data_IF_611406383642
#
_entry.id   IF_611406383642
#
_cell.length_a   1.000
_cell.length_b   1.000
_cell.length_c   1.000
_cell.angle_alpha   90.00
_cell.angle_beta   90.00
_cell.angle_gamma   90.00
#
_symmetry.space_group_name_H-M   'P 1'
#
loop_
_entity.id
_entity.type
_entity.pdbx_description
1 polymer ?
#
# COMPACT_ATOMS: atom_id res chain seq x y z
N UNK A 1 -14.63 -76.46 56.35
CA UNK A 1 -14.77 -75.80 55.06
C UNK A 1 -14.81 -73.99 55.15
N UNK A 2 -13.81 -73.20 54.56
CA UNK A 2 -14.20 -72.37 54.35
C UNK A 2 -12.88 -71.59 54.14
N UNK A 3 -11.69 -72.05 52.78
CA UNK A 3 -10.50 -70.97 52.64
C UNK A 3 -11.40 -69.24 52.26
N UNK A 4 -10.90 -68.24 52.74
CA UNK A 4 -11.16 -66.55 52.64
C UNK A 4 -9.48 -66.64 51.80
N UNK A 5 -9.00 -66.37 50.57
CA UNK A 5 -8.02 -65.98 49.84
C UNK A 5 -8.76 -64.33 49.90
N UNK A 6 -7.31 -63.78 50.66
CA UNK A 6 -7.28 -62.09 50.30
C UNK A 6 -6.34 -61.76 48.71
N UNK A 7 -7.13 -61.51 47.76
CA UNK A 7 -5.67 -60.93 47.09
C UNK A 7 -5.75 -59.78 46.74
N UNK A 8 -4.40 -59.63 46.81
CA UNK A 8 -3.97 -57.82 46.81
C UNK A 8 -3.49 -57.60 45.66
N UNK A 9 -4.46 -56.79 45.28
CA UNK A 9 -4.33 -55.70 43.83
C UNK A 9 -3.68 -54.86 44.05
N UNK A 10 -2.37 -54.96 43.38
CA UNK A 10 -1.23 -53.86 42.96
C UNK A 10 -1.87 -53.00 42.15
N UNK A 11 -2.11 -51.76 42.13
CA UNK A 11 -2.44 -50.60 41.42
C UNK A 11 -0.85 -50.29 41.10
N UNK A 12 -0.94 -50.48 39.59
CA UNK A 12 0.92 -49.73 39.20
C UNK A 12 -0.07 -48.56 38.43
N UNK A 13 0.47 -47.65 39.18
CA UNK A 13 -0.04 -46.15 38.18
C UNK A 13 1.25 -45.89 37.17
N UNK A 14 0.75 -46.23 36.31
CA UNK A 14 1.43 -45.73 34.86
C UNK A 14 1.44 -44.65 34.86
N UNK A 15 2.62 -43.53 35.56
CA UNK A 15 3.24 -41.97 35.21
C UNK A 15 3.34 -42.19 33.98
N UNK A 16 2.37 -41.94 32.85
CA UNK A 16 2.71 -41.12 31.08
C UNK A 16 3.58 -40.07 31.52
N UNK A 17 5.10 -40.07 31.02
CA UNK A 17 5.93 -38.52 31.41
C UNK A 17 4.81 -37.26 30.28
N UNK A 18 4.13 -36.80 30.54
CA UNK A 18 3.76 -35.85 29.32
C UNK A 18 4.82 -35.12 29.04
N UNK A 19 5.08 -35.59 27.83
CA UNK A 19 6.01 -35.29 27.12
C UNK A 19 5.49 -33.32 26.99
N UNK A 20 5.57 -32.57 27.48
CA UNK A 20 5.39 -31.00 27.11
C UNK A 20 5.70 -30.73 25.93
N UNK A 21 4.80 -30.79 24.96
CA UNK A 21 5.08 -30.46 23.67
C UNK A 21 5.52 -29.11 23.60
N UNK A 22 6.73 -28.90 23.45
CA UNK A 22 6.84 -27.25 22.98
C UNK A 22 5.86 -26.86 22.29
N UNK A 23 5.26 -25.91 22.72
CA UNK A 23 3.91 -25.07 21.81
C UNK A 23 4.96 -24.32 20.82
N UNK A 24 4.44 -24.63 19.58
CA UNK A 24 5.31 -23.99 18.03
C UNK A 24 5.49 -22.71 18.38
N UNK A 25 6.52 -21.78 17.95
CA UNK A 25 6.17 -20.11 18.41
C UNK A 25 5.41 -20.01 17.42
N UNK A 26 4.80 -18.73 17.88
CA UNK A 26 3.64 -18.10 17.26
C UNK A 26 4.04 -17.34 15.82
N UNK A 27 3.18 -17.43 14.83
CA UNK A 27 3.54 -17.26 13.54
C UNK A 27 4.35 -15.60 13.20
N UNK A 28 5.10 -15.72 12.44
CA UNK A 28 5.41 -13.81 12.01
C UNK A 28 4.44 -13.73 11.44
N UNK A 29 4.16 -12.64 10.98
CA UNK A 29 3.36 -11.34 10.00
C UNK A 29 3.72 -12.00 8.39
N UNK A 30 4.95 -12.24 8.03
CA UNK A 30 5.32 -13.08 6.86
C UNK A 30 4.37 -14.42 6.62
N UNK A 31 4.72 -15.48 8.00
CA UNK A 31 4.25 -16.62 7.93
C UNK A 31 2.82 -16.42 7.82
N UNK A 32 2.20 -15.97 8.22
CA UNK A 32 0.81 -15.61 8.28
C UNK A 32 0.63 -15.33 7.18
N UNK A 33 0.63 -14.48 6.39
CA UNK A 33 -0.02 -13.85 4.77
C UNK A 33 0.48 -14.91 3.97
N UNK A 34 1.74 -15.67 4.02
CA UNK A 34 2.16 -16.98 3.15
C UNK A 34 1.62 -18.44 3.34
N UNK A 35 0.68 -18.70 4.60
CA UNK A 35 -0.05 -19.44 4.94
C UNK A 35 -1.22 -19.35 4.54
N UNK A 36 -2.11 -17.74 4.27
CA UNK A 36 -3.16 -18.08 3.90
C UNK A 36 -4.18 -18.30 2.71
N UNK A 37 -5.23 -18.78 3.10
CA UNK A 37 -5.81 -19.85 1.79
C UNK A 37 -5.90 -19.09 0.69
N UNK A 38 -6.15 -19.75 -0.99
CA UNK A 38 -5.91 -18.93 -1.65
C UNK A 38 -7.64 -17.99 -2.12
N UNK A 39 -8.28 -18.63 -1.03
CA UNK A 39 -9.81 -17.62 -1.28
C UNK A 39 -9.79 -16.39 -0.40
N UNK A 40 -8.09 -16.19 0.36
CA UNK A 40 -8.47 -15.04 1.01
C UNK A 40 -7.60 -13.78 0.56
N UNK A 41 -7.40 -14.37 -0.76
CA UNK A 41 -6.86 -13.48 -1.64
C UNK A 41 -7.60 -13.18 -3.06
N UNK A 42 -7.40 -11.99 -2.60
CA UNK A 42 -8.38 -11.04 -4.22
C UNK A 42 -7.56 -10.67 -5.41
N UNK A 43 -8.08 -10.61 -6.79
CA UNK A 43 -7.10 -10.49 -7.92
C UNK A 43 -7.33 -8.68 -8.10
N UNK A 44 -6.24 -8.62 -8.39
CA UNK A 44 -6.27 -6.97 -8.77
C UNK A 44 -6.31 -7.16 -9.80
N UNK A 45 -7.36 -6.33 -11.26
CA UNK A 45 -7.23 -6.64 -12.30
C UNK A 45 -6.37 -5.61 -12.95
N UNK A 46 -6.15 -6.52 -14.37
CA UNK A 46 -4.86 -5.84 -14.78
C UNK A 46 -4.94 -4.15 -15.41
N UNK A 47 -6.90 -3.73 -15.41
CA UNK A 47 -6.59 -2.69 -15.69
C UNK A 47 -6.37 -1.92 -14.47
N UNK A 48 -6.16 -2.26 -13.71
CA UNK A 48 -5.89 -1.02 -12.27
C UNK A 48 -4.57 -1.31 -12.18
N UNK A 49 -3.51 -1.62 -12.96
CA UNK A 49 -1.95 -1.90 -13.46
C UNK A 49 -1.46 -0.57 -13.67
N UNK A 50 -0.56 -0.01 -13.41
CA UNK A 50 0.27 0.67 -14.37
C UNK A 50 1.78 -0.33 -14.38
N UNK A 51 1.99 -0.24 -15.18
CA UNK A 51 3.58 -1.32 -15.67
C UNK A 51 4.46 0.35 -16.06
N UNK A 52 5.25 0.75 -15.09
CA UNK A 52 6.62 1.40 -14.89
C UNK A 52 7.61 1.24 -15.33
N UNK A 53 8.25 0.44 -16.08
CA UNK A 53 9.75 0.51 -16.79
C UNK A 53 10.79 1.32 -17.21
N UNK A 54 11.64 1.71 -16.18
CA UNK A 54 13.00 2.58 -16.30
C UNK A 54 13.94 1.78 -17.12
N UNK A 55 14.56 2.88 -17.44
CA UNK A 55 15.96 1.91 -18.34
C UNK A 55 17.17 1.22 -17.06
N UNK A 56 17.48 0.10 -17.62
CA UNK A 56 17.72 -0.91 -16.68
C UNK A 56 19.58 -0.12 -15.97
N UNK A 57 19.60 -0.57 -14.88
CA UNK A 57 20.52 -0.04 -14.14
C UNK A 57 22.12 -0.12 -14.43
N UNK A 58 23.16 0.45 -13.94
CA UNK A 58 24.43 0.42 -14.72
C UNK A 58 24.84 -1.50 -14.57
N UNK A 59 24.52 -2.28 -14.12
CA UNK A 59 24.56 -3.82 -14.06
C UNK A 59 23.71 -4.20 -15.19
N UNK A 60 22.99 -3.39 -16.00
CA UNK A 60 21.68 -4.03 -17.53
C UNK A 60 20.82 -4.73 -16.60
N UNK A 61 19.99 -4.77 -15.34
CA UNK A 61 19.37 -5.32 -14.49
C UNK A 61 18.33 -4.34 -15.07
N UNK A 62 17.31 -5.00 -15.42
CA UNK A 62 15.99 -4.43 -16.00
C UNK A 62 14.83 -4.24 -14.44
N UNK A 63 14.54 -2.90 -14.34
CA UNK A 63 13.61 -2.35 -13.22
C UNK A 63 12.58 -1.61 -13.96
N UNK A 64 11.66 -2.78 -13.27
CA UNK A 64 10.10 -2.88 -13.17
C UNK A 64 9.44 -1.99 -11.65
N UNK A 65 8.82 -1.58 -11.96
CA UNK A 65 7.49 -1.00 -10.64
C UNK A 65 6.43 -1.09 -11.41
N UNK A 66 5.55 -1.77 -10.58
CA UNK A 66 3.87 -1.98 -10.99
C UNK A 66 3.42 -1.34 -9.54
N UNK A 67 2.41 -0.49 -10.39
CA UNK A 67 1.97 0.79 -9.60
C UNK A 67 0.19 0.28 -9.59
N UNK A 68 -0.18 -0.03 -8.54
CA UNK A 68 -1.77 -0.40 -8.46
C UNK A 68 -2.49 0.77 -8.10
N UNK A 69 -3.77 1.24 -9.17
CA UNK A 69 -4.48 2.46 -9.13
C UNK A 69 -5.19 2.07 -8.12
N UNK A 70 -6.23 3.08 -7.14
CA UNK A 70 -6.88 3.22 -6.51
C UNK A 70 -8.38 3.07 -7.09
N UNK A 71 -9.28 2.34 -6.07
CA UNK A 71 -10.64 1.42 -6.35
C UNK A 71 -11.25 2.94 -6.01
N UNK A 72 -12.59 3.06 -7.08
CA UNK A 72 -13.82 3.92 -6.80
C UNK A 72 -14.15 4.30 -4.95
N UNK A 73 -14.74 5.46 -4.41
CA UNK A 73 -14.88 6.42 -5.13
C UNK A 73 -13.85 7.10 -4.96
N UNK A 74 -12.46 6.96 -4.92
CA UNK A 74 -11.21 7.77 -4.12
C UNK A 74 -10.35 8.20 -5.30
N UNK A 75 -10.36 9.60 -5.69
CA UNK A 75 -9.62 10.26 -6.56
C UNK A 75 -9.67 9.65 -8.19
N UNK A 76 -10.90 9.39 -8.50
CA UNK A 76 -11.24 8.96 -9.89
C UNK A 76 -11.01 10.14 -11.18
N UNK A 77 -11.50 11.41 -10.70
CA UNK A 77 -10.87 12.20 -12.09
C UNK A 77 -9.37 12.17 -12.37
N UNK A 78 -8.37 11.80 -11.55
CA UNK A 78 -7.06 12.08 -11.60
C UNK A 78 -6.60 10.49 -12.24
N UNK A 79 -7.62 9.65 -11.62
CA UNK A 79 -6.98 8.26 -12.18
C UNK A 79 -7.81 8.31 -13.88
N UNK A 80 -8.88 9.23 -13.89
CA UNK A 80 -9.08 9.09 -15.55
C UNK A 80 -8.10 9.69 -16.19
N UNK A 81 -7.50 10.54 -15.65
CA UNK A 81 -6.49 11.34 -16.64
C UNK A 81 -5.50 10.46 -16.11
N UNK A 82 -4.91 10.01 -16.10
CA UNK A 82 -3.45 8.80 -15.82
C UNK A 82 -4.06 7.60 -16.96
N UNK A 83 -4.75 7.57 -17.02
CA UNK A 83 -5.06 6.62 -18.15
C UNK A 83 -5.28 6.73 -19.25
N UNK A 84 -5.84 8.28 -19.72
CA UNK A 84 -5.79 9.09 -20.24
C UNK A 84 -3.90 9.36 -21.18
N UNK A 85 -3.32 10.00 -19.79
CA UNK A 85 -1.58 9.80 -20.17
C UNK A 85 -1.19 8.55 -20.37
N UNK A 86 -1.41 7.30 -19.96
CA UNK A 86 -1.03 6.18 -20.13
C UNK A 86 -1.02 6.04 -21.70
N UNK A 87 -2.37 6.02 -21.90
CA UNK A 87 -2.76 5.68 -23.52
C UNK A 87 -2.03 6.51 -24.36
N UNK A 88 -1.75 7.92 -24.54
CA UNK A 88 -1.09 8.48 -25.00
C UNK A 88 0.44 8.05 -24.62
N UNK A 89 1.10 7.25 -24.23
CA UNK A 89 2.44 7.20 -23.87
C UNK A 89 2.83 8.36 -23.33
N UNK A 90 2.61 9.50 -22.61
CA UNK A 90 2.92 10.27 -22.01
C UNK A 90 4.21 10.42 -21.42
N UNK A 91 4.49 9.87 -20.70
CA UNK A 91 5.55 9.28 -19.67
C UNK A 91 6.90 9.01 -20.41
N UNK A 92 6.63 8.43 -21.79
CA UNK A 92 7.76 7.71 -22.41
C UNK A 92 9.34 8.72 -22.53
N UNK A 93 9.95 8.79 -22.21
CA UNK A 93 11.27 9.40 -22.62
C UNK A 93 11.20 10.56 -21.16
N UNK A 94 10.10 10.23 -20.36
CA UNK A 94 10.69 11.59 -19.08
C UNK A 94 11.32 10.91 -17.89
N UNK A 95 11.29 11.57 -17.01
CA UNK A 95 12.34 10.75 -15.86
C UNK A 95 11.59 11.01 -14.19
N UNK A 96 12.29 10.21 -13.37
CA UNK A 96 12.49 10.45 -12.09
C UNK A 96 13.36 11.41 -11.85
N UNK A 97 12.58 12.82 -11.42
CA UNK A 97 13.54 14.44 -11.25
C UNK A 97 13.56 14.92 -10.02
N UNK A 98 13.28 14.36 -9.14
CA UNK A 98 12.83 14.63 -7.93
C UNK A 98 13.49 13.36 -6.53
N UNK A 99 14.15 13.32 -5.69
CA UNK A 99 14.17 12.47 -4.64
C UNK A 99 14.52 13.20 -3.01
N UNK A 100 13.29 13.54 -2.80
CA UNK A 100 13.87 13.94 -1.16
C UNK A 100 13.80 12.82 -0.06
N UNK A 101 15.12 12.81 0.59
CA UNK A 101 15.34 12.28 1.66
C UNK A 101 14.34 11.75 2.31
N UNK A 102 13.83 10.84 2.96
CA UNK A 102 12.52 9.88 3.85
C UNK A 102 11.25 11.07 3.79
N UNK A 103 11.33 11.26 1.96
CA UNK A 103 9.85 11.93 1.70
C UNK A 103 9.58 10.89 1.09
N UNK A 104 9.32 11.63 -0.40
CA UNK A 104 9.00 11.07 -1.95
C UNK A 104 10.31 11.17 -2.84
N UNK A 105 9.96 10.41 -3.82
CA UNK A 105 10.27 10.28 -5.09
C UNK A 105 9.37 10.74 -6.40
N UNK A 106 9.50 11.75 -6.76
CA UNK A 106 8.56 12.12 -8.33
C UNK A 106 9.36 11.76 -9.42
N UNK A 107 8.07 12.34 -10.28
CA UNK A 107 8.59 11.79 -11.68
C UNK A 107 7.74 12.13 -12.71
N UNK A 108 7.97 12.91 -14.15
CA UNK A 108 7.06 13.08 -14.92
C UNK A 108 8.24 14.00 -15.71
N UNK A 109 7.75 15.16 -16.66
CA UNK A 109 8.27 16.06 -17.29
C UNK A 109 9.70 16.88 -16.96
N UNK A 110 10.87 16.82 -16.98
CA UNK A 110 11.75 17.25 -15.90
C UNK A 110 12.12 18.91 -16.73
N UNK A 111 11.31 19.19 -18.05
CA UNK A 111 11.34 20.71 -18.58
C UNK A 111 10.04 21.54 -18.18
N UNK A 112 8.79 20.59 -17.48
CA UNK A 112 7.59 21.29 -17.23
C UNK A 112 7.24 21.85 -18.67
N UNK A 113 7.46 21.13 -20.25
CA UNK A 113 6.90 21.77 -20.95
C UNK A 113 6.23 20.45 -22.24
N UNK A 114 6.90 19.62 -21.99
CA UNK A 114 5.76 18.19 -22.53
C UNK A 114 4.02 18.94 -22.67
N UNK A 115 3.59 18.87 -23.72
CA UNK A 115 1.85 18.80 -23.93
C UNK A 115 1.73 17.79 -22.90
N UNK A 116 0.46 18.46 -22.96
CA UNK A 116 -0.30 17.29 -21.65
C UNK A 116 -1.07 16.66 -23.61
N UNK A 117 -2.06 15.65 -23.01
CA UNK A 117 -3.47 15.65 -23.92
C UNK A 117 -4.09 16.44 -23.89
N UNK A 118 -5.35 16.45 -24.92
CA UNK A 118 -6.15 17.03 -24.82
C UNK A 118 -7.48 16.17 -23.92
N UNK A 119 -8.31 16.98 -23.45
CA UNK A 119 -9.67 16.30 -22.43
C UNK A 119 -9.05 15.60 -21.20
N UNK A 120 -8.23 15.98 -20.77
CA UNK A 120 -7.73 16.26 -19.33
C UNK A 120 -8.74 16.68 -18.27
N UNK A 121 -9.43 15.93 -17.61
CA UNK A 121 -10.24 16.33 -16.42
C UNK A 121 -9.64 17.63 -15.21
N UNK A 122 -9.91 18.92 -15.17
CA UNK A 122 -9.81 19.86 -13.97
C UNK A 122 -10.73 19.55 -12.90
N UNK A 123 -9.66 18.91 -11.56
CA UNK A 123 -10.17 18.86 -10.44
C UNK A 123 -10.48 20.00 -9.36
N UNK A 124 -11.33 19.73 -8.31
CA UNK A 124 -11.84 20.63 -7.53
C UNK A 124 -10.75 19.91 -6.52
N UNK A 125 -10.24 20.66 -4.91
CA UNK A 125 -9.28 20.22 -3.81
C UNK A 125 -10.52 19.44 -2.85
N UNK A 126 -11.87 19.89 -3.30
CA UNK A 126 -13.15 18.85 -2.73
C UNK A 126 -13.27 17.59 -2.68
N UNK A 127 -12.24 17.01 -4.10
CA UNK A 127 -12.41 16.19 -4.76
C UNK A 127 -10.86 15.31 -4.04
N UNK A 128 -10.23 15.38 -3.18
CA UNK A 128 -9.33 15.13 -2.18
C UNK A 128 -9.80 14.13 -0.81
N UNK A 129 -10.96 13.88 -0.93
CA UNK A 129 -12.22 13.37 -0.38
C UNK A 129 -13.57 12.66 -0.71
N UNK A 130 -13.58 11.88 -0.45
CA UNK A 130 -14.97 11.03 -0.90
C UNK A 130 -16.15 10.93 0.23
N UNK A 131 -16.88 10.46 0.20
CA UNK A 131 -18.05 10.35 0.54
C UNK A 131 -18.16 8.73 1.06
N UNK A 132 -19.00 7.94 2.32
CA UNK A 132 -18.72 6.77 2.50
C UNK A 132 -19.00 5.83 1.18
N UNK A 133 -17.95 5.34 1.15
CA UNK A 133 -18.00 4.16 -0.26
C UNK A 133 -19.52 3.17 0.23
N UNK A 134 -20.10 2.82 -1.41
CA UNK A 134 -21.68 1.94 -0.89
C UNK A 134 -21.73 0.65 -0.49
N UNK A 135 -20.45 0.25 -0.56
CA UNK A 135 -20.04 -1.26 -0.66
C UNK A 135 -19.19 -1.87 0.78
N UNK A 136 -19.10 -0.40 1.77
CA UNK A 136 -18.11 -0.68 2.62
C UNK A 136 -18.82 -0.79 3.37
N UNK A 137 -17.84 -2.58 4.07
CA UNK A 137 -17.88 -3.06 5.88
C UNK A 137 -16.26 -2.17 5.96
N UNK A 138 -16.57 -1.44 6.76
CA UNK A 138 -15.29 -0.99 7.49
C UNK A 138 -15.18 -1.19 8.52
N UNK A 139 -14.59 -2.16 9.09
CA UNK A 139 -13.57 -2.66 10.58
C UNK A 139 -12.96 -1.41 10.83
N UNK A 140 -13.32 -0.70 11.88
CA UNK A 140 -12.59 0.27 12.47
C UNK A 140 -11.32 -0.80 13.09
N UNK A 141 -10.05 0.14 12.75
CA UNK A 141 -8.71 -0.11 12.82
C UNK A 141 -8.51 0.02 14.22
N UNK A 142 -8.43 1.73 14.31
CA UNK A 142 -8.30 2.55 15.51
C UNK A 142 -8.59 3.34 15.66
N UNK A 143 -8.66 4.08 16.78
CA UNK A 143 -9.27 5.47 17.23
C UNK A 143 -8.28 6.76 17.91
N UNK A 144 -6.64 6.23 17.73
CA UNK A 144 -6.05 7.13 18.40
C UNK A 144 -4.87 7.06 16.84
N UNK A 145 -5.37 7.59 16.33
CA UNK A 145 -4.51 8.51 14.79
C UNK A 145 -4.31 9.77 14.99
N UNK A 146 -3.20 10.42 15.32
CA UNK A 146 -2.94 11.88 15.53
C UNK A 146 -2.88 12.67 14.32
N UNK A 147 -3.58 11.82 12.93
CA UNK A 147 -4.04 12.84 11.97
C UNK A 147 -5.47 12.46 11.22
N UNK A 148 -6.06 11.42 12.04
CA UNK A 148 -7.36 11.55 11.17
C UNK A 148 -8.65 10.59 12.73
N UNK A 149 -9.49 11.27 12.79
CA UNK A 149 -10.58 11.32 13.80
C UNK A 149 -10.70 9.75 14.04
N UNK A 150 -10.40 8.65 13.41
CA UNK A 150 -10.41 7.23 12.87
C UNK A 150 -9.43 6.41 11.70
N UNK A 151 -9.55 5.60 11.72
CA UNK A 151 -8.80 4.89 10.41
C UNK A 151 -9.32 3.65 10.66
N UNK A 152 -9.42 3.19 8.90
CA UNK A 152 -9.81 2.04 8.28
C UNK A 152 -9.04 1.31 7.24
N UNK A 153 -9.51 0.25 6.64
CA UNK A 153 -9.32 0.06 5.79
C UNK A 153 -10.43 -0.58 4.66
N UNK A 154 -10.21 -0.13 3.85
CA UNK A 154 -11.13 -0.49 2.53
C UNK A 154 -10.67 -0.83 1.26
N UNK A 155 -10.97 -2.25 0.52
CA UNK A 155 -10.49 -3.11 -0.24
C UNK A 155 -8.61 -2.96 0.02
N UNK A 156 -8.05 -2.77 1.14
CA UNK A 156 -6.62 -3.43 1.12
C UNK A 156 -6.21 -1.87 1.06
N UNK A 157 -7.34 -0.53 1.03
CA UNK A 157 -6.12 0.28 1.17
C UNK A 157 -6.77 1.83 2.63
N UNK A 158 -5.69 1.72 2.88
CA UNK A 158 -5.88 2.27 4.41
C UNK A 158 -6.88 3.89 4.00
N UNK A 159 -7.57 3.82 5.04
CA UNK A 159 -8.16 5.39 5.18
C UNK A 159 -8.08 6.11 6.29
N UNK A 160 -8.47 7.45 6.07
CA UNK A 160 -8.52 7.98 7.42
C UNK A 160 -10.02 8.59 7.42
N UNK A 161 -10.57 8.55 8.44
CA UNK A 161 -11.81 9.20 8.88
C UNK A 161 -12.20 10.55 9.44
N UNK A 162 -13.40 11.20 9.10
CA UNK A 162 -13.54 12.38 9.84
C UNK A 162 -15.12 12.81 9.95
N UNK A 163 -15.33 13.76 10.73
CA UNK A 163 -16.52 14.26 10.40
C UNK A 163 -16.52 15.28 9.15
N UNK A 164 -17.94 15.59 8.23
CA UNK A 164 -17.62 16.33 7.08
C UNK A 164 -17.87 17.89 7.94
N UNK A 165 -18.36 17.68 9.15
CA UNK A 165 -18.39 18.92 10.08
C UNK A 165 -18.09 18.82 11.38
N UNK A 166 -16.98 19.05 11.96
CA UNK A 166 -16.19 19.03 13.01
C UNK A 166 -17.28 19.25 14.32
N UNK A 167 -18.11 20.09 13.82
CA UNK A 167 -19.39 20.67 15.16
C UNK A 167 -20.20 20.01 15.11
N UNK A 168 -20.47 19.15 14.23
CA UNK A 168 -21.86 18.14 14.13
C UNK A 168 -21.26 17.15 13.24
N UNK A 169 -21.41 16.19 13.94
CA UNK A 169 -21.11 14.52 13.52
C UNK A 169 -22.62 14.09 12.91
N UNK A 170 -23.42 14.53 13.03
CA UNK A 170 -24.86 14.21 12.29
C UNK A 170 -24.66 14.49 10.62
N UNK A 171 -24.15 15.16 10.34
CA UNK A 171 -23.62 15.75 9.11
C UNK A 171 -22.86 14.43 8.23
N UNK A 172 -22.40 13.70 8.55
CA UNK A 172 -22.06 11.95 7.90
C UNK A 172 -20.30 12.34 8.13
N UNK A 173 -19.91 11.20 7.28
CA UNK A 173 -18.18 11.55 7.19
C UNK A 173 -18.15 11.49 6.40
N UNK A 174 -16.68 12.19 6.01
CA UNK A 174 -15.55 11.88 4.59
C UNK A 174 -14.51 11.21 4.90
N UNK A 175 -13.96 10.69 4.35
CA UNK A 175 -13.18 9.21 3.84
C UNK A 175 -12.01 10.01 2.97
N UNK A 176 -10.95 9.82 3.27
CA UNK A 176 -9.68 10.27 2.31
C UNK A 176 -8.53 9.07 2.52
N UNK A 177 -7.85 8.60 1.38
CA UNK A 177 -6.78 7.87 1.33
C UNK A 177 -5.74 8.46 2.24
N UNK A 178 -4.75 7.50 2.91
CA UNK A 178 -3.64 7.82 3.87
C UNK A 178 -2.17 8.03 2.96
N UNK A 179 -1.61 8.64 3.00
CA UNK A 179 0.20 9.32 2.37
C UNK A 179 1.16 8.10 3.48
N UNK A 180 0.60 6.64 3.23
CA UNK A 180 1.50 5.54 3.88
C UNK A 180 3.05 5.49 2.95
N UNK A 181 3.77 4.81 3.42
CA UNK A 181 5.26 4.17 2.28
C UNK A 181 4.40 3.83 1.21
N UNK A 182 5.30 3.86 0.03
CA UNK A 182 4.63 3.25 -1.27
C UNK A 182 3.63 3.88 -2.21
N UNK A 183 2.75 4.63 -1.33
CA UNK A 183 1.45 5.27 -1.99
C UNK A 183 1.90 6.30 -3.07
N UNK A 184 0.93 6.12 -3.90
CA UNK A 184 1.37 7.06 -5.06
C UNK A 184 0.44 8.60 -5.35
N UNK A 185 0.73 9.69 -5.49
CA UNK A 185 0.37 10.92 -5.35
C UNK A 185 0.37 11.41 -6.62
N UNK A 186 -0.68 12.61 -6.97
CA UNK A 186 -0.45 13.40 -7.98
C UNK A 186 0.25 14.56 -7.63
N UNK A 187 1.71 15.04 -8.27
CA UNK A 187 2.37 16.49 -8.17
C UNK A 187 1.51 17.41 -8.49
N UNK A 188 1.85 19.00 -7.89
CA UNK A 188 0.86 20.06 -8.25
C UNK A 188 1.47 21.36 -8.40
N UNK A 189 1.25 22.26 -8.67
CA UNK A 189 1.72 23.58 -8.10
C UNK A 189 1.12 24.17 -6.87
N UNK A 190 1.09 25.21 -6.33
CA UNK A 190 0.23 26.16 -5.58
C UNK A 190 -1.68 26.43 -5.82
N UNK A 191 -2.41 26.05 -4.72
CA UNK A 191 -3.10 26.22 -4.97
C UNK A 191 -3.31 27.12 -5.94
N UNK A 192 -4.92 27.24 -6.48
CA UNK A 192 -5.75 25.92 -6.69
C UNK A 192 -5.70 25.25 -7.78
N UNK A 193 -4.40 25.08 -8.00
CA UNK A 193 -3.67 23.92 -8.75
C UNK A 193 -4.03 22.61 -8.35
N UNK A 194 -4.29 21.50 -8.84
CA UNK A 194 -5.00 20.39 -8.21
C UNK A 194 -3.72 19.24 -8.54
N UNK A 195 -3.20 19.83 -9.79
CA UNK A 195 -2.36 18.67 -10.07
C UNK A 195 -3.15 17.91 -11.81
N UNK A 196 -2.35 17.88 -12.81
CA UNK A 196 -3.58 17.08 -13.91
C UNK A 196 -3.34 15.61 -14.04
N UNK A 197 -2.44 14.76 -13.04
CA UNK A 197 -1.96 13.81 -12.93
C UNK A 197 -0.62 13.04 -13.79
N UNK A 198 0.23 14.03 -14.85
CA UNK A 198 1.15 13.75 -15.29
C UNK A 198 2.36 13.58 -14.04
N UNK A 199 2.88 14.56 -13.66
CA UNK A 199 3.68 14.39 -12.14
C UNK A 199 3.07 13.88 -11.44
N UNK A 200 3.84 12.57 -10.84
CA UNK A 200 3.47 12.30 -10.03
C UNK A 200 4.37 11.57 -9.10
N UNK A 201 4.43 11.05 -8.12
CA UNK A 201 5.30 10.62 -6.78
C UNK A 201 5.10 9.27 -5.66
N UNK A 202 5.72 9.12 -5.09
CA UNK A 202 5.54 7.44 -4.51
C UNK A 202 6.60 8.23 -3.24
N UNK A 203 5.81 7.83 -2.23
CA UNK A 203 6.20 7.98 -0.28
C UNK A 203 7.39 7.14 -0.65
N UNK A 204 8.66 7.50 -0.27
CA UNK A 204 9.82 6.42 0.06
C UNK A 204 10.68 7.08 1.64
N UNK A 205 9.58 7.61 2.62
CA UNK A 205 10.23 7.12 3.87
C UNK A 205 9.07 7.20 5.11
N UNK A 206 9.45 7.96 6.05
CA UNK A 206 8.11 7.85 6.76
C UNK A 206 7.06 8.59 6.12
N UNK A 207 5.73 8.01 6.90
CA UNK A 207 4.46 8.79 6.33
C UNK A 207 3.86 10.18 6.33
N UNK A 208 4.20 11.25 5.26
CA UNK A 208 3.75 12.50 5.56
C UNK A 208 2.52 12.87 5.54
N UNK A 209 2.05 12.22 6.59
CA UNK A 209 0.31 12.28 6.27
C UNK A 209 -0.32 13.93 6.56
N UNK A 210 0.74 14.62 6.98
CA UNK A 210 0.24 16.36 6.63
C UNK A 210 -0.34 16.41 4.99
N UNK A 211 -0.01 15.89 4.22
CA UNK A 211 -0.51 15.62 2.72
C UNK A 211 -1.49 15.55 2.53
N UNK A 212 -2.08 14.54 3.63
CA UNK A 212 -3.83 14.03 3.51
C UNK A 212 -4.35 15.10 3.40
N UNK A 213 -5.58 14.40 2.61
CA UNK A 213 -6.57 16.12 2.04
C UNK A 213 -6.13 17.23 1.88
N UNK A 214 -5.04 17.39 0.81
CA UNK A 214 -4.47 18.07 0.75
C UNK A 214 -3.83 18.19 -0.52
N UNK A 215 -3.53 16.89 -0.87
CA UNK A 215 -2.74 16.05 -2.14
C UNK A 215 -3.64 14.80 -2.28
N UNK A 216 -3.65 14.47 -3.80
CA UNK A 216 -4.69 13.57 -4.48
C UNK A 216 -4.25 12.12 -4.41
N UNK A 217 -3.73 11.38 -3.41
CA UNK A 217 -3.39 9.86 -3.45
C UNK A 217 -4.48 9.23 -4.55
N UNK A 218 -3.31 8.33 -5.67
CA UNK A 218 -4.06 7.79 -6.78
C UNK A 218 -3.85 6.13 -7.26
N UNK A 219 -3.26 5.91 -6.52
CA UNK A 219 -2.48 4.08 -6.01
C UNK A 219 -1.32 4.15 -5.05
N UNK A 220 -0.58 2.90 -5.50
CA UNK A 220 0.72 2.64 -4.71
C UNK A 220 1.35 1.83 -5.24
N UNK A 221 3.01 1.84 -5.20
CA UNK A 221 3.36 0.51 -5.61
C UNK A 221 3.46 -0.63 -4.77
N UNK A 222 2.88 -1.51 -5.36
CA UNK A 222 2.86 -2.85 -5.13
C UNK A 222 4.32 -4.04 -5.37
N UNK A 223 5.37 -3.48 -6.28
CA UNK A 223 6.49 -4.13 -6.83
C UNK A 223 7.73 -3.56 -7.04
N UNK A 224 8.27 -3.97 -6.77
CA UNK A 224 9.81 -2.86 -7.48
C UNK A 224 9.82 -1.41 -7.10
N UNK A 225 9.53 -1.05 -5.41
CA UNK A 225 9.63 0.02 -4.99
C UNK A 225 11.20 0.14 -4.66
N UNK A 226 11.87 -0.94 -4.95
CA UNK A 226 13.15 -0.81 -4.41
C UNK A 226 13.89 -0.25 -5.44
N UNK A 227 13.55 -0.10 -6.73
CA UNK A 227 13.83 1.07 -8.27
C UNK A 227 14.21 2.14 -7.58
N UNK A 228 12.65 2.68 -6.86
CA UNK A 228 12.80 4.64 -7.14
C UNK A 228 12.94 4.56 -5.18
N UNK A 229 12.92 3.77 -4.66
CA UNK A 229 13.28 4.32 -2.82
C UNK A 229 15.03 4.52 -2.70
N UNK A 230 15.81 3.79 -3.60
CA UNK A 230 17.04 3.46 -3.19
C UNK A 230 17.83 4.16 -4.18
N UNK A 231 17.25 5.10 -5.14
CA UNK A 231 17.83 6.22 -5.76
C UNK A 231 18.93 7.51 -5.03
N UNK A 232 19.85 7.65 -5.53
CA UNK A 232 20.07 8.93 -4.80
C UNK A 232 19.81 9.95 -4.80
N UNK A 233 20.23 10.94 -3.50
CA UNK A 233 19.09 11.49 -3.26
C UNK A 233 19.57 12.95 -4.15
N UNK A 234 18.15 14.02 -4.27
CA UNK A 234 18.89 15.25 -5.07
C UNK A 234 19.06 16.11 -4.51
N UNK A 235 20.05 16.75 -4.33
CA UNK A 235 21.21 17.75 -4.09
C UNK A 235 20.21 19.55 -3.82
N UNK A 236 19.61 19.28 -4.82
CA UNK A 236 18.84 20.94 -5.48
C UNK A 236 17.10 21.17 -4.30
N UNK A 237 17.35 22.26 -4.11
CA UNK A 237 15.76 22.61 -3.63
C UNK A 237 14.57 21.53 -3.37
N UNK A 238 14.17 21.11 -2.18
CA UNK A 238 13.32 19.96 -2.28
C UNK A 238 13.59 18.80 -2.98
N UNK A 239 15.15 18.50 -2.82
CA UNK A 239 15.39 17.19 -3.13
C UNK A 239 15.49 16.96 -4.91
N UNK A 240 14.96 17.92 -5.66
CA UNK A 240 15.18 17.80 -7.33
C UNK A 240 16.87 17.66 -7.47
N UNK A 241 16.82 16.85 -8.75
CA UNK A 241 18.09 16.98 -9.44
C UNK A 241 18.55 18.03 -10.19
N UNK A 242 19.82 18.49 -10.16
CA UNK A 242 20.28 19.42 -10.49
C UNK A 242 20.77 19.34 -11.90
N UNK A 243 21.79 18.23 -12.34
CA UNK A 243 21.83 17.90 -13.16
C UNK A 243 21.28 16.82 -14.20
N UNK A 244 21.02 16.90 -15.80
CA UNK A 244 20.04 16.11 -16.75
C UNK A 244 20.59 14.14 -16.20
N UNK A 245 22.15 14.16 -15.78
CA UNK A 245 22.75 12.66 -15.88
C UNK A 245 22.45 12.50 -14.49
N UNK A 246 22.16 13.06 -13.66
CA UNK A 246 21.58 12.19 -12.14
C UNK A 246 19.91 12.01 -11.94
N UNK A 247 18.91 11.99 -13.39
CA UNK A 247 18.26 11.55 -13.56
C UNK A 247 17.80 10.27 -14.04
N UNK A 248 16.54 9.46 -13.55
CA UNK A 248 16.62 8.34 -14.31
C UNK A 248 15.07 7.94 -15.34
N UNK A 249 15.59 7.78 -16.12
CA UNK A 249 14.72 7.61 -17.32
C UNK A 249 14.14 6.78 -17.49
N UNK A 250 12.40 6.86 -17.72
CA UNK A 250 11.46 5.92 -18.04
C UNK A 250 11.81 5.84 -19.62
N UNK A 251 11.56 4.34 -19.45
CA UNK A 251 11.68 3.82 -20.83
C UNK A 251 9.76 4.03 -21.27
N UNK A 252 9.16 3.42 -20.34
CA UNK A 252 7.32 3.48 -20.25
C UNK A 252 6.76 3.49 -19.39
N UNK A 253 5.58 3.93 -19.16
CA UNK A 253 4.69 3.20 -18.47
C UNK A 253 3.68 3.44 -19.29
N UNK A 254 3.06 2.15 -18.87
CA UNK A 254 1.19 1.68 -19.01
C UNK A 254 0.65 1.05 -18.34
N UNK A 255 -0.79 1.06 -19.07
CA UNK A 255 -1.69 0.07 -18.39
C UNK A 255 -1.52 -1.36 -18.74
N UNK A 256 -1.70 -2.16 -17.66
CA UNK A 256 -1.15 -3.72 -18.19
C UNK A 256 -2.08 -3.87 -19.19
N UNK A 257 -3.07 -3.76 -19.06
CA UNK A 257 -4.19 -4.20 -20.16
C UNK A 257 -3.47 -3.48 -21.91
N UNK A 258 -2.82 -2.91 -21.98
CA UNK A 258 -1.89 -2.82 -23.21
C UNK A 258 -0.57 -3.71 -23.66
N UNK A 259 -0.18 -4.13 -22.38
CA UNK A 259 0.78 -5.34 -22.59
C UNK A 259 0.32 -6.49 -23.71
N UNK A 260 1.04 -7.06 -24.00
CA UNK A 260 1.17 -8.42 -24.70
C UNK A 260 0.51 -9.42 -23.73
N UNK A 261 -0.30 -10.31 -23.20
CA UNK A 261 -0.84 -10.79 -22.22
C UNK A 261 -0.32 -11.93 -21.26
N UNK A 262 0.85 -12.50 -22.44
CA UNK A 262 2.12 -12.89 -21.40
C UNK A 262 2.75 -12.05 -20.65
N UNK A 263 2.86 -10.57 -21.00
CA UNK A 263 4.21 -10.05 -20.33
C UNK A 263 2.91 -9.01 -19.45
N UNK A 264 1.81 -9.07 -18.73
CA UNK A 264 0.73 -8.43 -17.94
C UNK A 264 1.11 -9.07 -16.52
N UNK A 265 1.65 -8.40 -15.77
CA UNK A 265 1.82 -8.85 -14.60
C UNK A 265 0.68 -9.18 -13.65
N UNK A 266 0.34 -10.66 -12.76
CA UNK A 266 -0.76 -10.85 -12.20
C UNK A 266 -0.44 -10.41 -10.80
N UNK A 267 -1.02 -9.98 -9.97
CA UNK A 267 -1.36 -10.05 -8.74
C UNK A 267 -2.38 -9.99 -7.69
N UNK A 268 -2.56 -10.03 -6.66
CA UNK A 268 -3.59 -10.27 -5.14
C UNK A 268 -2.77 -10.11 -4.36
N UNK A 269 -4.23 -8.81 -3.83
CA UNK A 269 -3.55 -8.73 -2.31
C UNK A 269 -4.50 -9.86 -1.26
N UNK A 270 -3.84 -9.69 0.48
CA UNK A 270 -4.87 -10.45 1.16
C UNK A 270 -5.96 -9.37 1.12
N UNK A 271 -7.57 -9.85 1.52
CA UNK A 271 -8.49 -9.41 1.61
C UNK A 271 -8.33 -9.27 3.17
N UNK A 272 -8.63 -7.61 3.73
CA UNK A 272 -8.88 -7.27 4.78
C UNK A 272 -10.09 -7.32 5.31
N UNK A 273 -10.86 -8.27 5.18
CA UNK A 273 -12.27 -9.36 5.80
C UNK A 273 -12.41 -10.01 6.33
N UNK A 274 -10.59 -11.09 5.66
CA UNK A 274 -10.55 -12.05 6.30
C UNK A 274 -9.67 -12.48 7.28
N UNK A 275 -10.05 -14.08 7.66
CA UNK A 275 -9.72 -14.49 8.96
C UNK A 275 -7.77 -14.01 9.13
N UNK A 276 -7.34 -14.00 8.17
CA UNK A 276 -5.88 -14.12 7.81
C UNK A 276 -5.61 -12.86 8.11
N UNK A 277 -6.21 -11.82 7.37
CA UNK A 277 -5.51 -10.66 7.30
C UNK A 277 -5.53 -10.16 9.24
N UNK A 278 -6.62 -10.72 9.36
CA UNK A 278 -7.39 -10.15 11.05
C UNK A 278 -5.38 -11.04 11.97
N UNK A 279 -5.05 -11.89 11.76
CA UNK A 279 -4.32 -12.34 12.11
C UNK A 279 -2.89 -11.25 12.35
N UNK A 280 -2.74 -11.31 10.73
CA UNK A 280 -1.44 -10.71 10.48
C UNK A 280 -1.60 -9.33 10.72
N UNK A 281 -2.43 -8.68 11.03
CA UNK A 281 -2.72 -7.20 11.74
C UNK A 281 -1.95 -7.93 13.37
N UNK A 282 -3.12 -8.05 14.09
CA UNK A 282 -2.25 -8.52 15.21
C UNK A 282 -0.87 -8.64 15.40
N UNK A 283 -0.49 -9.44 14.33
CA UNK A 283 0.93 -9.87 14.50
C UNK A 283 1.48 -8.94 14.18
N UNK A 284 1.08 -7.68 13.55
CA UNK A 284 2.10 -6.57 12.99
C UNK A 284 2.17 -5.64 14.48
N UNK A 285 1.16 -5.39 14.84
CA UNK A 285 0.68 -5.14 16.68
C UNK A 285 1.87 -5.07 17.62
N UNK A 286 1.09 -6.72 17.76
CA UNK A 286 1.89 -7.65 18.49
C UNK A 286 2.98 -8.85 18.00
N UNK A 287 4.26 -7.91 17.55
CA UNK A 287 5.06 -8.98 17.24
C UNK A 287 5.67 -10.10 18.64
N UNK A 288 5.30 -11.44 18.32
CA UNK A 288 5.19 -12.09 19.35
C UNK A 288 6.10 -13.56 19.18
N UNK A 289 6.90 -13.79 17.51
CA UNK A 289 8.31 -14.27 16.82
C UNK A 289 9.18 -14.08 17.92
N UNK A 290 9.76 -15.33 17.73
CA UNK A 290 10.73 -15.50 19.12
C UNK A 290 11.61 -14.47 19.18
N UNK A 291 12.06 -13.54 18.52
CA UNK A 291 12.88 -12.48 17.91
C UNK A 291 12.34 -11.23 18.97
N UNK A 292 11.43 -11.08 19.52
CA UNK A 292 10.61 -10.25 20.15
C UNK A 292 9.85 -10.46 21.35
N UNK A 293 10.80 -9.98 22.51
CA UNK A 293 10.64 -10.30 23.92
C UNK A 293 9.24 -9.67 24.72
N UNK A 294 9.04 -8.47 24.10
CA UNK A 294 7.86 -7.70 24.05
C UNK A 294 6.72 -6.73 23.50
N UNK A 295 5.52 -7.56 23.22
CA UNK A 295 4.90 -6.86 21.93
C UNK A 295 4.36 -5.20 22.38
N UNK A 296 4.25 -4.74 21.57
CA UNK A 296 4.02 -3.19 21.18
C UNK A 296 2.71 -2.67 21.57
N UNK A 297 1.68 -3.62 21.37
CA UNK A 297 0.40 -3.45 21.62
C UNK A 297 -0.56 -2.69 20.93
N UNK A 298 -0.26 -2.45 19.80
CA UNK A 298 0.11 -1.54 18.70
C UNK A 298 0.62 -0.91 17.64
N UNK A 299 0.22 -0.87 16.37
CA UNK A 299 0.91 -0.07 15.35
C UNK A 299 0.41 0.95 14.53
N UNK A 300 0.96 2.14 14.13
CA UNK A 300 0.55 2.64 12.89
C UNK A 300 0.20 2.52 11.72
N UNK A 301 -1.66 2.52 10.99
CA UNK A 301 -1.67 1.88 9.97
C UNK A 301 -0.54 1.82 8.71
N UNK A 302 -0.14 3.15 9.02
CA UNK A 302 1.15 2.59 7.69
C UNK A 302 2.14 1.80 7.84
N UNK A 303 2.35 1.07 9.07
CA UNK A 303 2.83 0.22 9.47
C UNK A 303 2.33 -1.14 9.69
N UNK A 304 1.16 -0.79 9.04
CA UNK A 304 0.37 -2.53 8.67
C UNK A 304 -0.07 -2.59 6.76
N UNK A 305 1.22 -2.79 6.53
CA UNK A 305 0.98 -2.70 5.08
C UNK A 305 -0.18 -4.34 4.58
N UNK A 306 -0.72 -4.02 3.31
CA UNK A 306 -1.69 -4.77 3.29
C UNK A 306 -0.94 -5.84 2.27
N UNK A 307 -0.65 -7.41 2.42
CA UNK A 307 -0.09 -8.24 1.89
C UNK A 307 -0.25 -7.93 0.67
N UNK A 308 1.18 -7.98 -0.78
CA UNK A 308 0.19 -8.28 -2.06
C UNK A 308 1.29 -9.43 -2.42
N UNK A 309 1.11 -10.37 -3.35
CA UNK A 309 2.01 -11.34 -3.67
C UNK A 309 1.56 -11.24 -5.52
N UNK A 310 2.80 -11.84 -6.04
CA UNK A 310 2.34 -12.25 -7.93
C UNK A 310 1.52 -13.25 -7.64
N UNK A 311 0.71 -13.56 -8.50
CA UNK A 311 -0.75 -14.55 -9.08
C UNK A 311 0.51 -15.61 -9.84
N UNK A 312 0.34 -16.73 -9.79
CA UNK A 312 0.43 -17.85 -10.33
C UNK A 312 -0.40 -18.25 -11.76
#
# INVERSE_FOLDING_TARGET
MKHRLLAAAAAFAFSLPLAAQEASPPPSPGEIAAAAPASDWVAIPASDLLVMDLVPDAAGKARRVVIQLMPAPFSQGWIGNIRKLAAAHWWDGTSVNRVQDNYVVQWGDATEKKALPEGLAVLPESAYVAPEPEDAFLPLFQVNDPYAGAITLYKGWPLGVGPVDPEDFNKGQIYWPLHCYAMVGVGRNMSPDTGSGAELYTVIGQAPRHLDRNIAVVGRVISGIEHLSSLPRGTGALGFYEKAEERVPIKSIRLATELPAAEQPSFEYLSNESDSFAKYADARENRRDPFFIRPAGGADICNIPVPVRAAK
#
